data_IF_498469377606
#
_entry.id   IF_498469377606
#
_cell.length_a   1.000
_cell.length_b   1.000
_cell.length_c   1.000
_cell.angle_alpha   90.00
_cell.angle_beta   90.00
_cell.angle_gamma   90.00
#
_symmetry.space_group_name_H-M   'P 1'
#
loop_
_entity.id
_entity.type
_entity.pdbx_description
1 polymer ?
#
# COMPACT_ATOMS: atom_id res chain seq x y z
N UNK A 1 10.05 -85.85 -51.30
CA UNK A 1 8.97 -85.96 -50.31
C UNK A 1 9.23 -87.91 -49.58
N UNK A 2 9.99 -87.37 -48.16
CA UNK A 2 10.39 -88.71 -47.85
C UNK A 2 8.44 -89.30 -47.07
N UNK A 3 8.56 -90.50 -47.89
CA UNK A 3 7.14 -91.40 -47.07
C UNK A 3 7.83 -92.23 -45.74
N UNK A 4 7.41 -91.26 -44.30
CA UNK A 4 7.02 -92.01 -43.12
C UNK A 4 5.93 -92.81 -43.08
N UNK A 5 6.29 -93.89 -42.88
CA UNK A 5 5.26 -95.32 -42.42
C UNK A 5 5.18 -95.07 -40.86
N UNK A 6 3.94 -94.85 -40.18
CA UNK A 6 4.23 -95.06 -38.86
C UNK A 6 4.10 -96.26 -38.51
N UNK A 7 4.61 -96.71 -37.35
CA UNK A 7 4.56 -97.89 -36.55
C UNK A 7 3.67 -98.70 -36.34
N UNK A 8 3.09 -99.90 -36.46
CA UNK A 8 2.50 -100.89 -36.03
C UNK A 8 1.54 -100.14 -34.22
N UNK A 9 2.42 -100.50 -33.87
CA UNK A 9 2.47 -100.14 -32.38
C UNK A 9 1.79 -98.53 -31.80
N UNK A 10 1.65 -98.08 -32.75
CA UNK A 10 1.19 -96.28 -32.62
C UNK A 10 -0.23 -96.11 -33.34
N UNK A 11 -0.69 -97.27 -33.66
CA UNK A 11 -2.24 -97.97 -33.74
C UNK A 11 -3.18 -97.18 -32.81
N UNK A 12 -3.19 -96.06 -31.68
CA UNK A 12 -3.96 -95.45 -31.44
C UNK A 12 -5.04 -95.04 -31.89
N UNK A 13 -6.25 -96.00 -31.36
CA UNK A 13 -7.56 -95.62 -32.43
C UNK A 13 -8.03 -93.99 -31.44
N UNK A 14 -7.73 -92.73 -32.48
CA UNK A 14 -8.13 -91.89 -32.67
C UNK A 14 -9.49 -90.69 -33.27
N UNK A 15 -10.16 -90.56 -31.96
CA UNK A 15 -11.28 -90.45 -32.41
C UNK A 15 -11.26 -88.94 -33.32
N UNK A 16 -12.27 -88.66 -34.22
CA UNK A 16 -12.62 -87.88 -35.53
C UNK A 16 -12.20 -86.46 -34.96
N UNK A 17 -12.29 -85.77 -33.54
CA UNK A 17 -12.31 -85.21 -32.56
C UNK A 17 -10.81 -84.56 -32.44
N UNK A 18 -9.79 -85.64 -32.16
CA UNK A 18 -9.02 -85.46 -31.73
C UNK A 18 -7.64 -85.66 -32.81
N UNK A 19 -8.38 -86.53 -34.31
CA UNK A 19 -7.39 -85.80 -35.63
C UNK A 19 -7.90 -84.37 -36.08
N UNK A 20 -8.87 -83.99 -35.81
CA UNK A 20 -9.03 -82.09 -35.83
C UNK A 20 -8.28 -81.45 -35.09
N UNK A 21 -8.33 -81.96 -33.86
CA UNK A 21 -7.37 -81.22 -33.13
C UNK A 21 -5.96 -81.34 -33.41
N UNK A 22 -5.44 -82.39 -33.65
CA UNK A 22 -3.98 -81.96 -34.25
C UNK A 22 -3.85 -81.79 -35.61
N UNK A 23 -4.32 -81.82 -36.16
CA UNK A 23 -4.42 -81.38 -37.44
C UNK A 23 -5.89 -80.27 -38.24
N UNK A 24 -5.48 -79.09 -37.57
CA UNK A 24 -6.84 -77.80 -37.87
C UNK A 24 -6.78 -77.42 -38.81
N UNK A 25 -8.01 -77.34 -39.99
CA UNK A 25 -8.27 -76.80 -40.89
C UNK A 25 -7.72 -75.02 -40.62
N UNK A 26 -7.54 -74.42 -42.04
CA UNK A 26 -7.14 -72.95 -41.56
C UNK A 26 -7.82 -72.23 -41.25
N UNK A 27 -9.64 -72.60 -41.02
CA UNK A 27 -10.61 -72.42 -40.51
C UNK A 27 -10.19 -72.08 -39.13
N UNK A 28 -10.15 -73.08 -38.43
CA UNK A 28 -10.06 -73.33 -37.34
C UNK A 28 -8.49 -72.42 -36.66
N UNK A 29 -7.70 -72.65 -37.56
CA UNK A 29 -6.42 -71.17 -37.10
C UNK A 29 -6.70 -70.05 -37.09
N UNK A 30 -7.53 -69.44 -37.75
CA UNK A 30 -8.02 -68.08 -38.77
C UNK A 30 -8.80 -67.87 -36.60
N UNK A 31 -10.16 -68.78 -36.72
CA UNK A 31 -10.80 -68.86 -35.68
C UNK A 31 -10.32 -68.73 -34.19
N UNK A 32 -9.33 -69.47 -33.76
CA UNK A 32 -8.01 -69.02 -32.60
C UNK A 32 -7.59 -67.89 -32.97
N UNK A 33 -6.82 -67.02 -33.82
CA UNK A 33 -6.48 -65.99 -33.80
C UNK A 33 -7.41 -65.24 -33.69
N UNK A 34 -8.71 -64.85 -34.50
CA UNK A 34 -9.56 -64.07 -33.62
C UNK A 34 -9.87 -64.10 -32.59
N UNK A 35 -10.19 -65.33 -31.89
CA UNK A 35 -10.43 -65.27 -30.37
C UNK A 35 -9.26 -64.71 -29.34
N UNK A 36 -8.10 -65.25 -29.90
CA UNK A 36 -6.95 -64.59 -28.97
C UNK A 36 -7.22 -62.84 -29.18
N UNK A 37 -7.13 -62.82 -30.20
CA UNK A 37 -7.35 -60.59 -30.06
C UNK A 37 -8.95 -60.09 -29.55
N UNK A 38 -9.35 -60.86 -29.54
CA UNK A 38 -11.16 -60.62 -29.16
C UNK A 38 -10.98 -60.70 -27.55
N UNK A 39 -10.63 -62.08 -26.83
CA UNK A 39 -10.95 -62.62 -25.74
C UNK A 39 -9.36 -62.88 -24.62
N UNK A 40 -8.31 -63.36 -25.98
CA UNK A 40 -7.57 -64.09 -25.36
C UNK A 40 -6.43 -62.88 -24.89
N UNK A 41 -5.13 -63.15 -24.87
CA UNK A 41 -4.17 -62.02 -24.05
C UNK A 41 -3.57 -61.15 -25.10
N UNK A 42 -3.82 -61.19 -26.46
CA UNK A 42 -4.06 -59.88 -27.61
C UNK A 42 -5.30 -58.77 -27.04
N UNK A 43 -6.33 -59.21 -26.61
CA UNK A 43 -7.01 -58.67 -26.06
C UNK A 43 -6.45 -57.45 -24.87
N UNK A 44 -6.58 -57.83 -23.93
CA UNK A 44 -5.48 -57.79 -22.77
C UNK A 44 -4.27 -56.68 -22.94
N UNK A 45 -3.55 -56.91 -24.15
CA UNK A 45 -2.48 -56.15 -25.05
C UNK A 45 -2.62 -55.11 -25.61
N UNK A 46 -3.78 -55.24 -26.58
CA UNK A 46 -4.78 -54.00 -27.10
C UNK A 46 -5.14 -52.80 -25.87
N UNK A 47 -5.85 -53.32 -24.78
CA UNK A 47 -6.83 -52.65 -23.87
C UNK A 47 -5.76 -51.63 -23.45
N UNK A 48 -4.58 -52.20 -23.01
CA UNK A 48 -3.32 -51.87 -22.37
C UNK A 48 -2.91 -50.84 -23.47
N UNK A 49 -2.54 -50.79 -24.90
CA UNK A 49 -1.85 -49.62 -25.83
C UNK A 49 -3.13 -48.91 -25.68
N UNK A 50 -4.27 -49.23 -25.44
CA UNK A 50 -4.98 -48.10 -26.02
C UNK A 50 -4.65 -47.11 -24.72
N UNK A 51 -5.06 -47.63 -23.72
CA UNK A 51 -4.47 -47.06 -22.11
C UNK A 51 -3.47 -46.07 -22.64
N UNK A 52 -2.38 -46.53 -22.75
CA UNK A 52 -1.05 -45.72 -22.93
C UNK A 52 -0.86 -44.71 -24.00
N UNK A 53 -1.93 -45.26 -25.01
CA UNK A 53 -2.28 -44.03 -26.39
C UNK A 53 -2.81 -42.65 -25.70
N UNK A 54 -4.34 -43.09 -25.24
CA UNK A 54 -4.70 -42.00 -24.52
C UNK A 54 -4.04 -41.42 -23.60
N UNK A 55 -2.75 -42.18 -22.62
CA UNK A 55 -2.45 -41.01 -21.81
C UNK A 55 -1.76 -40.23 -22.39
N UNK A 56 -0.83 -40.68 -23.37
CA UNK A 56 -0.02 -40.13 -24.52
C UNK A 56 -0.09 -39.09 -24.61
N UNK A 57 -1.51 -39.04 -25.29
CA UNK A 57 -2.16 -38.46 -26.17
C UNK A 57 -2.47 -36.77 -25.44
N UNK A 58 -3.10 -37.57 -24.84
CA UNK A 58 -3.61 -36.39 -23.46
C UNK A 58 -1.88 -35.36 -22.75
N UNK A 59 -1.03 -36.10 -22.62
CA UNK A 59 0.25 -35.06 -22.03
C UNK A 59 0.30 -34.51 -23.53
N UNK A 60 0.91 -35.12 -24.45
CA UNK A 60 0.96 -34.31 -25.49
C UNK A 60 0.42 -32.71 -26.08
N UNK A 61 -1.27 -33.35 -25.48
CA UNK A 61 -2.16 -32.31 -25.83
C UNK A 61 -2.12 -31.12 -24.83
N UNK A 62 -1.88 -31.67 -23.68
CA UNK A 62 -1.66 -30.43 -22.28
C UNK A 62 -0.13 -29.76 -22.32
N UNK A 63 0.65 -30.52 -22.73
CA UNK A 63 1.75 -29.45 -23.03
C UNK A 63 1.48 -28.97 -23.83
N UNK A 64 0.90 -29.42 -25.26
CA UNK A 64 0.96 -28.21 -26.41
C UNK A 64 0.13 -26.88 -25.48
N UNK A 65 -1.27 -26.71 -25.04
CA UNK A 65 -1.61 -25.80 -24.52
C UNK A 65 -1.03 -25.21 -23.45
N UNK A 66 -0.54 -26.04 -22.63
CA UNK A 66 0.77 -25.15 -21.28
C UNK A 66 1.67 -24.50 -21.47
N UNK A 67 2.40 -24.65 -22.71
CA UNK A 67 3.79 -24.62 -23.86
C UNK A 67 3.22 -23.55 -24.90
N UNK A 68 1.96 -23.08 -25.23
CA UNK A 68 1.64 -22.06 -26.33
C UNK A 68 2.41 -20.91 -26.14
N UNK A 69 3.12 -20.56 -26.94
CA UNK A 69 4.20 -19.23 -27.24
C UNK A 69 3.26 -18.13 -26.83
N UNK A 70 2.01 -17.87 -27.34
CA UNK A 70 1.27 -16.87 -27.22
C UNK A 70 0.61 -16.78 -25.79
N UNK A 71 0.48 -17.63 -25.13
CA UNK A 71 -0.11 -17.89 -23.40
C UNK A 71 1.20 -17.31 -22.75
N UNK A 72 2.11 -18.16 -22.81
CA UNK A 72 3.85 -17.59 -22.54
C UNK A 72 3.94 -16.25 -22.48
N UNK A 73 4.07 -15.44 -23.57
CA UNK A 73 4.09 -14.22 -23.78
C UNK A 73 2.89 -12.90 -23.48
N UNK A 74 1.91 -13.58 -23.43
CA UNK A 74 0.78 -12.94 -22.09
C UNK A 74 1.35 -12.92 -21.22
N UNK A 75 1.22 -14.16 -20.42
CA UNK A 75 1.91 -13.91 -18.78
C UNK A 75 2.72 -12.98 -18.26
N UNK A 76 4.01 -13.42 -19.27
CA UNK A 76 5.50 -12.42 -18.85
C UNK A 76 4.70 -10.86 -19.25
N UNK A 77 3.95 -10.50 -20.14
CA UNK A 77 3.41 -9.71 -20.03
C UNK A 77 2.59 -8.81 -19.24
N UNK A 78 2.22 -9.46 -18.51
CA UNK A 78 1.47 -9.52 -16.79
C UNK A 78 2.33 -9.37 -16.01
N UNK A 79 2.89 -10.08 -15.63
CA UNK A 79 4.39 -10.25 -14.90
C UNK A 79 4.92 -9.10 -14.93
N UNK A 80 5.46 -8.43 -16.40
CA UNK A 80 6.19 -7.42 -16.05
C UNK A 80 4.86 -5.96 -15.79
N UNK A 81 3.95 -6.68 -16.06
CA UNK A 81 2.65 -5.21 -15.59
C UNK A 81 2.65 -4.71 -13.91
N UNK A 82 2.24 -6.03 -13.40
CA UNK A 82 2.03 -6.54 -12.05
C UNK A 82 3.33 -5.61 -11.57
N UNK A 83 4.73 -5.80 -11.98
CA UNK A 83 6.49 -5.94 -11.38
C UNK A 83 5.97 -4.16 -11.24
N UNK A 84 6.14 -3.70 -12.52
CA UNK A 84 5.60 -1.94 -12.73
C UNK A 84 4.87 -1.43 -12.18
N UNK A 85 3.41 -2.13 -11.66
CA UNK A 85 2.34 -0.97 -10.31
C UNK A 85 3.02 -1.62 -9.04
N UNK A 86 3.71 -2.55 -8.68
CA UNK A 86 3.95 -2.84 -7.70
C UNK A 86 5.24 -1.60 -7.35
N UNK A 87 5.98 -1.26 -7.98
CA UNK A 87 7.13 -0.51 -8.17
C UNK A 87 6.50 1.12 -8.30
N UNK A 88 5.30 1.30 -8.95
CA UNK A 88 4.61 2.58 -8.14
C UNK A 88 3.66 3.09 -7.50
N UNK A 89 3.21 1.67 -6.87
CA UNK A 89 3.02 1.66 -5.16
C UNK A 89 3.72 1.65 -3.91
N UNK A 90 4.80 1.13 -4.26
CA UNK A 90 5.96 1.35 -3.34
C UNK A 90 6.00 2.55 -3.28
N UNK A 91 6.56 3.20 -4.86
CA UNK A 91 6.93 4.90 -4.80
C UNK A 91 5.97 5.64 -3.80
N UNK A 92 4.56 5.32 -4.30
CA UNK A 92 3.49 6.19 -4.06
C UNK A 92 3.37 6.06 -2.11
N UNK A 93 3.80 4.78 -1.41
CA UNK A 93 3.93 4.73 -0.33
C UNK A 93 4.97 5.24 0.40
N UNK A 94 6.77 5.43 -0.11
CA UNK A 94 7.10 6.12 0.08
C UNK A 94 7.59 7.55 0.00
N UNK A 95 6.71 8.24 -0.95
CA UNK A 95 5.97 9.72 -0.61
C UNK A 95 5.04 9.96 -0.02
N UNK A 96 4.35 9.19 0.56
CA UNK A 96 3.22 9.59 1.48
C UNK A 96 4.01 9.41 2.76
N UNK A 97 4.62 8.58 3.51
CA UNK A 97 5.86 9.14 4.40
C UNK A 97 6.65 9.69 4.33
N UNK A 98 7.41 10.37 3.45
CA UNK A 98 8.57 11.47 3.06
C UNK A 98 7.14 12.78 3.32
N UNK A 99 6.12 12.59 2.81
CA UNK A 99 5.21 14.13 2.84
C UNK A 99 4.98 14.25 4.84
N UNK A 100 4.73 13.09 5.28
CA UNK A 100 3.93 12.92 6.54
C UNK A 100 5.39 13.55 7.24
N UNK A 101 6.65 13.30 7.15
CA UNK A 101 7.89 13.18 8.14
C UNK A 101 7.80 14.75 7.70
N UNK A 102 8.56 15.44 6.99
CA UNK A 102 8.13 16.74 6.00
C UNK A 102 7.72 17.58 6.52
N UNK A 103 5.95 17.31 6.89
CA UNK A 103 4.75 17.54 7.28
C UNK A 103 5.03 17.97 8.98
N UNK A 104 5.19 17.10 9.83
CA UNK A 104 5.71 16.75 11.19
C UNK A 104 6.84 17.63 11.30
N UNK A 105 8.13 17.30 10.92
CA UNK A 105 9.59 17.79 10.98
C UNK A 105 9.20 19.59 10.56
N UNK A 106 8.40 20.51 9.71
CA UNK A 106 7.86 21.89 9.76
C UNK A 106 6.84 21.88 11.01
N UNK A 107 6.38 21.20 11.33
CA UNK A 107 5.07 21.83 12.72
C UNK A 107 6.71 21.94 13.65
N UNK A 108 6.81 20.88 14.19
CA UNK A 108 8.14 21.25 15.41
C UNK A 108 8.56 22.35 14.93
N UNK A 109 9.57 22.54 14.17
CA UNK A 109 10.07 23.68 14.12
C UNK A 109 9.65 25.20 13.96
N UNK A 110 8.14 25.02 13.32
CA UNK A 110 6.90 26.36 13.73
C UNK A 110 6.93 26.13 15.11
N UNK A 111 6.96 25.30 15.95
CA UNK A 111 6.90 25.29 17.48
C UNK A 111 7.84 25.63 18.32
N UNK A 112 9.06 25.48 17.96
CA UNK A 112 9.87 25.62 18.45
C UNK A 112 10.20 27.94 17.97
N UNK A 113 9.97 27.88 16.95
CA UNK A 113 10.16 29.44 17.01
C UNK A 113 9.23 30.52 17.23
N UNK A 114 7.84 29.98 17.44
CA UNK A 114 7.17 30.15 18.31
C UNK A 114 7.22 30.57 19.82
N UNK A 115 7.59 29.02 20.37
CA UNK A 115 8.08 29.39 21.42
C UNK A 115 9.51 30.40 22.08
N UNK A 116 10.20 30.27 21.26
CA UNK A 116 11.40 31.41 21.39
C UNK A 116 10.90 32.33 20.88
N UNK A 117 10.20 33.21 20.09
CA UNK A 117 9.38 34.50 19.90
C UNK A 117 8.77 34.82 20.88
N UNK A 118 8.07 33.61 21.43
CA UNK A 118 6.91 34.02 23.00
C UNK A 118 8.02 34.42 24.17
N UNK A 119 9.18 33.46 23.99
CA UNK A 119 9.93 33.91 25.43
C UNK A 119 11.03 34.95 24.82
N UNK A 120 11.18 35.15 24.12
CA UNK A 120 11.79 37.28 23.59
C UNK A 120 11.25 37.92 23.71
N UNK A 121 9.64 38.03 23.69
CA UNK A 121 8.91 38.60 23.93
C UNK A 121 8.62 39.16 25.29
N UNK A 122 8.51 38.04 26.35
CA UNK A 122 8.40 38.12 27.74
C UNK A 122 9.20 38.89 28.47
N UNK A 123 10.65 38.51 27.88
CA UNK A 123 11.76 39.37 28.52
C UNK A 123 11.74 40.20 28.47
N UNK A 124 11.54 41.36 27.02
CA UNK A 124 11.24 42.15 26.44
C UNK A 124 10.16 42.92 27.35
N UNK A 125 9.03 42.29 26.97
CA UNK A 125 8.28 42.84 28.53
C UNK A 125 8.48 43.11 29.62
N UNK A 126 9.08 42.00 30.33
CA UNK A 126 10.03 42.52 32.38
C UNK A 126 10.47 43.07 31.63
N UNK A 127 11.71 43.40 30.85
CA UNK A 127 12.75 44.60 31.10
C UNK A 127 12.09 45.81 30.85
N UNK A 128 10.70 45.94 29.92
CA UNK A 128 10.30 47.35 29.88
C UNK A 128 9.32 47.84 30.65
N UNK A 129 8.84 46.71 31.20
CA UNK A 129 7.94 46.77 32.35
C UNK A 129 7.88 47.81 33.98
N UNK A 130 9.52 48.20 34.44
CA UNK A 130 9.45 48.91 35.49
C UNK A 130 10.05 50.39 35.01
N UNK A 131 10.39 50.35 33.72
CA UNK A 131 10.12 52.50 32.93
C UNK A 131 8.53 52.38 32.63
N UNK A 132 8.10 51.47 32.55
CA UNK A 132 6.46 51.99 32.30
C UNK A 132 5.54 51.83 33.51
N UNK A 133 6.17 51.47 34.32
CA UNK A 133 5.53 51.98 35.64
C UNK A 133 5.66 52.83 36.74
N UNK A 134 7.50 53.20 36.14
CA UNK A 134 7.65 54.57 36.73
C UNK A 134 7.28 55.69 35.79
N UNK A 135 6.79 55.73 35.00
CA UNK A 135 5.62 56.26 34.07
C UNK A 135 4.33 56.75 34.74
N UNK A 136 3.70 55.62 34.81
CA UNK A 136 2.17 55.30 35.28
C UNK A 136 2.32 55.69 36.79
N UNK A 137 3.32 55.55 37.38
CA UNK A 137 3.13 55.74 39.20
C UNK A 137 3.41 57.72 39.24
N UNK A 138 3.82 58.41 37.86
CA UNK A 138 3.92 59.62 38.07
C UNK A 138 2.19 60.46 38.28
N UNK A 139 1.39 59.46 36.78
CA UNK A 139 0.02 59.99 36.79
C UNK A 139 -1.08 59.48 37.99
N UNK A 140 -0.72 58.14 38.89
CA UNK A 140 -1.34 57.82 40.06
C UNK A 140 -1.10 58.63 41.05
N UNK A 141 0.25 59.42 41.09
CA UNK A 141 0.44 60.41 42.11
C UNK A 141 0.07 61.79 42.11
N UNK A 142 -0.59 61.88 40.68
CA UNK A 142 -1.01 63.45 40.80
C UNK A 142 -0.42 64.29 40.01
N UNK A 143 0.65 64.25 39.61
CA UNK A 143 1.94 64.88 39.24
C UNK A 143 1.47 65.43 37.50
N UNK A 144 0.73 64.30 37.02
CA UNK A 144 -0.20 64.90 35.45
C UNK A 144 -1.13 64.60 35.91
N UNK A 145 -2.35 65.82 35.12
CA UNK A 145 -3.32 64.88 34.80
C UNK A 145 -3.90 64.60 33.78
N UNK A 146 -4.39 63.25 33.80
CA UNK A 146 -4.78 62.81 32.48
C UNK A 146 -6.73 63.66 32.21
N UNK A 147 -6.77 63.80 30.95
CA UNK A 147 -6.43 63.41 29.50
C UNK A 147 -4.90 64.21 28.88
N UNK A 148 -4.67 65.29 29.86
CA UNK A 148 -3.94 66.62 29.04
C UNK A 148 -2.52 65.52 28.84
N UNK A 149 -1.79 65.25 29.81
CA UNK A 149 -0.12 64.49 30.15
C UNK A 149 -0.45 63.30 28.96
N UNK A 150 -1.20 62.60 28.52
CA UNK A 150 -1.53 61.15 27.53
C UNK A 150 -1.45 62.28 26.20
N UNK A 151 -2.21 63.09 26.07
CA UNK A 151 -2.20 63.80 24.79
C UNK A 151 0.01 64.18 24.27
N UNK A 152 0.05 64.28 25.44
CA UNK A 152 1.95 65.20 24.90
C UNK A 152 2.41 63.65 24.97
N UNK A 153 2.18 62.68 25.54
CA UNK A 153 3.13 61.50 25.03
C UNK A 153 3.29 61.34 23.39
N UNK A 154 4.51 60.51 23.28
CA UNK A 154 4.42 60.28 21.81
C UNK A 154 3.75 58.72 21.23
N UNK A 155 3.21 58.66 20.03
CA UNK A 155 2.48 57.80 19.46
C UNK A 155 3.24 56.51 19.99
N UNK A 156 4.52 56.42 20.08
CA UNK A 156 5.32 54.75 20.39
C UNK A 156 4.44 54.86 21.60
N UNK A 157 4.59 55.66 22.86
CA UNK A 157 4.64 55.40 23.85
C UNK A 157 3.22 54.96 24.42
N UNK A 158 2.57 55.49 23.82
CA UNK A 158 0.92 54.83 24.08
C UNK A 158 0.56 53.60 23.54
N UNK A 159 1.46 53.41 22.26
CA UNK A 159 1.20 51.89 21.96
C UNK A 159 1.86 50.56 22.82
N UNK A 160 2.85 51.27 23.21
CA UNK A 160 3.84 50.47 23.88
C UNK A 160 3.35 50.27 24.88
N UNK A 161 2.34 51.02 26.28
CA UNK A 161 2.14 51.18 27.19
C UNK A 161 0.55 49.85 27.13
N UNK A 162 -0.02 50.19 26.03
CA UNK A 162 -1.30 49.50 25.70
C UNK A 162 -0.77 48.10 25.12
N UNK A 163 0.33 47.76 24.78
CA UNK A 163 0.90 46.85 24.19
C UNK A 163 1.11 45.57 25.65
N UNK A 164 1.76 46.16 26.43
CA UNK A 164 2.18 45.48 27.37
C UNK A 164 1.73 45.53 28.66
N UNK A 165 0.52 46.25 28.86
CA UNK A 165 -0.71 46.30 29.63
C UNK A 165 -2.11 45.95 29.40
N UNK A 166 -2.12 45.09 28.09
CA UNK A 166 -3.07 44.26 28.30
C UNK A 166 -2.56 42.64 27.57
N UNK A 167 -2.97 42.05 28.19
CA UNK A 167 -3.08 40.16 28.56
C UNK A 167 -3.55 39.91 27.01
N UNK A 168 -4.26 40.09 25.79
CA UNK A 168 -4.70 40.02 24.73
C UNK A 168 -4.21 41.27 24.25
N UNK A 169 -3.59 41.06 22.92
CA UNK A 169 -3.12 42.52 22.15
C UNK A 169 -4.28 43.06 21.19
N UNK A 170 -4.70 43.60 20.98
CA UNK A 170 -5.86 44.53 20.48
C UNK A 170 -5.25 44.50 18.97
N UNK A 171 -5.84 44.08 17.66
CA UNK A 171 -5.24 43.68 16.33
C UNK A 171 -5.77 45.37 15.87
N UNK A 172 -4.48 46.12 15.89
CA UNK A 172 -4.27 47.44 14.76
C UNK A 172 -3.38 48.41 15.76
N UNK A 173 -3.05 48.24 16.92
CA UNK A 173 -2.42 49.48 17.76
C UNK A 173 -1.89 49.84 17.00
N UNK A 174 -1.21 49.42 16.13
CA UNK A 174 0.14 50.63 15.54
C UNK A 174 -0.51 51.47 14.63
N UNK A 175 -1.68 50.83 13.59
CA UNK A 175 -2.54 51.63 12.97
C UNK A 175 -3.59 52.73 12.96
N UNK A 176 -4.01 52.52 14.93
CA UNK A 176 -4.55 53.48 15.26
C UNK A 176 -4.47 55.01 15.21
N UNK A 177 -5.24 55.54 15.17
CA UNK A 177 -5.07 57.12 15.32
C UNK A 177 -4.49 57.72 16.88
N UNK A 178 -3.93 58.60 16.90
CA UNK A 178 -3.17 59.21 18.44
C UNK A 178 -4.18 59.10 19.26
N UNK A 179 -5.15 60.21 18.84
CA UNK A 179 -6.35 60.91 19.88
C UNK A 179 -7.21 59.02 20.34
N UNK A 180 -7.38 58.21 19.34
CA UNK A 180 -8.10 56.63 19.67
C UNK A 180 -7.08 55.91 20.73
N UNK A 181 -5.97 56.36 20.95
CA UNK A 181 -5.15 55.88 21.43
C UNK A 181 -4.97 56.22 23.22
N UNK A 182 -4.54 57.92 23.02
CA UNK A 182 -4.90 58.09 23.96
C UNK A 182 -6.76 58.21 24.55
N UNK A 183 -7.30 57.87 24.02
CA UNK A 183 -8.54 57.72 24.66
C UNK A 183 -8.89 56.08 25.63
N UNK A 184 -8.41 55.62 24.58
CA UNK A 184 -8.19 54.23 24.92
C UNK A 184 -7.35 53.58 26.30
N UNK A 185 -5.92 54.68 26.24
CA UNK A 185 -5.23 54.57 28.06
C UNK A 185 -6.05 55.49 29.20
N UNK A 186 -6.57 56.27 28.09
CA UNK A 186 -7.64 56.95 29.55
C UNK A 186 -8.67 56.36 30.16
N UNK A 187 -9.38 55.75 29.45
CA UNK A 187 -10.34 54.75 29.76
C UNK A 187 -9.70 53.60 30.63
N UNK A 188 -8.57 53.15 30.37
CA UNK A 188 -8.16 52.22 31.43
C UNK A 188 -7.57 52.61 32.67
N UNK A 189 -6.86 53.63 32.73
CA UNK A 189 -6.44 54.36 33.85
C UNK A 189 -7.22 55.35 34.34
N UNK A 190 -8.62 55.26 34.09
CA UNK A 190 -9.53 56.16 34.91
C UNK A 190 -9.99 55.52 36.22
N UNK A 191 -9.92 56.29 37.11
CA UNK A 191 -9.39 55.89 38.54
C UNK A 191 -10.92 56.03 38.87
N UNK A 192 -12.58 55.92 37.93
CA UNK A 192 -13.58 55.35 38.69
C UNK A 192 -14.07 53.64 37.76
N UNK A 193 -12.83 52.91 37.67
CA UNK A 193 -13.09 51.90 37.65
C UNK A 193 -12.39 50.87 38.05
N UNK A 194 -11.66 51.08 39.38
CA UNK A 194 -10.62 50.89 40.62
C UNK A 194 -11.86 51.11 41.98
N UNK A 195 -13.08 50.35 41.80
CA UNK A 195 -13.66 50.42 43.30
C UNK A 195 -14.63 48.98 43.41
#
# INVERSE_FOLDING_TARGET
MCNRVASQYLNVEMSKKQQNLINPSYKHVLTGFMCYHVRGGGAKQKIAHRRINMVESNVTSYAQCLNNPKRLSAIREMDELIASVAQVTAHQEREKIERKEVIAAKAKERKKMQAEEAAEKTKKRDELKPALEAIMAKFVRGEKTAPAGFKEMLKIQLVTILKYSYDEKPRGLATMDKNKLVAHVTEFYDPSHSA
#
